data_IF_093353491214
#
_entry.id   IF_093353491214
#
_cell.length_a   1.000
_cell.length_b   1.000
_cell.length_c   1.000
_cell.angle_alpha   90.00
_cell.angle_beta   90.00
_cell.angle_gamma   90.00
#
_symmetry.space_group_name_H-M   'P 1'
#
loop_
_entity.id
_entity.type
_entity.pdbx_description
1 polymer ?
#
# COMPACT_ATOMS: atom_id res chain seq x y z
N UNK A 1 -41.15 27.32 -49.35
CA UNK A 1 -40.35 27.15 -48.44
C UNK A 1 -40.95 26.27 -47.37
N UNK A 2 -40.40 25.45 -46.60
CA UNK A 2 -40.59 24.52 -45.23
C UNK A 2 -38.91 23.43 -45.08
N UNK A 3 -38.11 24.53 -44.55
CA UNK A 3 -37.23 23.43 -44.11
C UNK A 3 -37.39 22.96 -42.76
N UNK A 4 -37.34 21.56 -42.64
CA UNK A 4 -37.52 20.67 -41.35
C UNK A 4 -35.98 20.66 -40.83
N UNK A 5 -35.87 21.83 -39.93
CA UNK A 5 -35.31 21.87 -39.05
C UNK A 5 -34.91 20.85 -37.48
N UNK A 6 -34.18 20.03 -37.88
CA UNK A 6 -33.70 18.88 -36.79
C UNK A 6 -33.82 18.67 -35.73
N UNK A 7 -34.11 17.32 -34.99
CA UNK A 7 -34.17 16.77 -33.74
C UNK A 7 -33.08 16.03 -33.74
N UNK A 8 -31.56 16.10 -33.43
CA UNK A 8 -30.72 15.07 -33.00
C UNK A 8 -31.46 14.41 -31.98
N UNK A 9 -31.21 12.91 -31.88
CA UNK A 9 -31.98 12.50 -31.02
C UNK A 9 -30.73 12.54 -29.87
N UNK A 10 -30.72 13.40 -28.60
CA UNK A 10 -30.13 13.06 -27.47
C UNK A 10 -30.18 11.95 -27.04
N UNK A 11 -28.84 11.43 -27.32
CA UNK A 11 -28.32 9.75 -26.99
C UNK A 11 -28.47 10.25 -24.96
N UNK A 12 -28.66 9.68 -23.99
CA UNK A 12 -28.81 9.59 -22.69
C UNK A 12 -27.20 9.83 -22.63
N UNK A 13 -26.50 11.09 -21.78
CA UNK A 13 -25.25 11.29 -21.55
C UNK A 13 -25.21 9.87 -19.88
N UNK A 14 -24.95 8.93 -19.91
CA UNK A 14 -24.67 8.17 -18.88
C UNK A 14 -23.93 9.23 -18.06
N UNK A 15 -24.45 10.15 -17.12
CA UNK A 15 -23.45 10.48 -16.21
C UNK A 15 -22.70 9.43 -15.02
N UNK A 16 -21.45 9.31 -15.44
CA UNK A 16 -20.72 8.06 -15.22
C UNK A 16 -20.17 8.82 -13.30
N UNK A 17 -21.12 8.54 -12.50
CA UNK A 17 -20.60 9.04 -10.93
C UNK A 17 -19.21 8.52 -10.42
N UNK A 18 -18.48 9.40 -10.97
CA UNK A 18 -16.56 9.07 -10.20
C UNK A 18 -16.78 9.08 -8.65
N UNK A 19 -17.22 8.46 -8.14
CA UNK A 19 -16.88 7.59 -6.62
C UNK A 19 -15.41 8.09 -6.31
N UNK A 20 -14.53 9.33 -6.15
CA UNK A 20 -13.41 9.12 -5.90
C UNK A 20 -12.97 8.64 -4.80
N UNK A 21 -12.93 7.71 -4.05
CA UNK A 21 -12.38 7.45 -3.05
C UNK A 21 -10.86 7.81 -2.94
N UNK A 22 -10.63 8.33 -1.31
CA UNK A 22 -9.49 8.71 -1.00
C UNK A 22 -8.31 7.55 -0.84
N UNK A 23 -7.22 7.72 -1.86
CA UNK A 23 -6.00 6.74 -1.62
C UNK A 23 -5.74 6.59 -0.36
N UNK A 24 -5.64 5.87 0.55
CA UNK A 24 -5.20 6.11 1.95
C UNK A 24 -3.66 5.43 1.94
N UNK A 25 -2.92 5.64 1.45
CA UNK A 25 -1.62 5.05 1.56
C UNK A 25 -0.88 5.45 2.66
N UNK A 26 -1.68 6.17 3.64
CA UNK A 26 -1.16 5.97 5.13
C UNK A 26 -1.95 4.64 5.62
N UNK A 27 -2.83 4.35 5.66
CA UNK A 27 -3.50 3.28 6.09
C UNK A 27 -2.64 1.48 5.54
N UNK A 28 -3.05 0.58 6.61
CA UNK A 28 -2.77 -0.73 5.98
C UNK A 28 -4.27 -1.00 5.45
N UNK A 29 -4.41 -1.92 4.63
CA UNK A 29 -5.80 -2.31 4.17
C UNK A 29 -6.61 -2.87 4.87
N UNK A 30 -6.47 -3.13 6.33
CA UNK A 30 -6.87 -3.35 7.43
C UNK A 30 -7.15 -2.20 8.23
N UNK A 31 -6.99 -0.97 7.88
CA UNK A 31 -7.34 0.22 8.46
C UNK A 31 -6.39 0.87 9.38
N UNK A 32 -5.34 0.09 9.87
CA UNK A 32 -4.74 0.92 10.96
C UNK A 32 -3.60 2.33 10.00
N UNK A 33 -3.04 3.14 10.96
CA UNK A 33 -2.07 3.86 10.16
C UNK A 33 -0.78 3.78 10.61
N UNK A 34 0.32 3.65 9.48
CA UNK A 34 1.70 3.81 9.59
C UNK A 34 2.03 4.92 10.57
N UNK A 35 3.64 4.28 11.62
CA UNK A 35 3.89 5.07 12.16
C UNK A 35 4.41 6.13 10.79
N UNK A 36 4.00 7.49 11.48
CA UNK A 36 4.37 8.32 10.64
C UNK A 36 6.24 8.90 10.74
N UNK A 37 7.29 8.33 11.78
CA UNK A 37 8.34 8.11 11.44
C UNK A 37 9.24 7.24 10.68
N UNK A 38 8.63 6.38 10.10
CA UNK A 38 8.45 5.31 9.05
C UNK A 38 9.31 5.62 8.02
N UNK A 39 8.73 6.53 7.39
CA UNK A 39 8.32 7.36 6.23
C UNK A 39 7.52 8.69 5.52
N UNK A 40 7.11 9.16 6.99
CA UNK A 40 5.86 9.99 6.51
C UNK A 40 4.73 9.61 5.86
N UNK A 41 4.02 8.04 5.93
CA UNK A 41 3.01 7.78 6.06
C UNK A 41 3.16 7.51 3.86
N UNK A 42 3.69 7.36 3.06
CA UNK A 42 3.60 7.17 1.63
C UNK A 42 4.20 6.03 1.05
N UNK A 43 5.23 5.86 1.70
CA UNK A 43 5.81 4.73 1.74
C UNK A 43 5.66 3.08 1.81
N UNK A 44 4.73 2.72 2.50
CA UNK A 44 4.13 1.53 3.12
C UNK A 44 3.24 0.81 2.56
N UNK A 45 3.01 -0.53 2.34
CA UNK A 45 2.67 -1.11 1.87
C UNK A 45 2.54 -2.96 2.75
N UNK A 46 1.67 -3.48 2.45
CA UNK A 46 1.41 -4.46 3.00
C UNK A 46 2.51 -5.73 1.98
N UNK A 47 3.15 -6.43 2.41
CA UNK A 47 3.49 -7.96 1.55
C UNK A 47 3.39 -8.95 1.89
N UNK A 48 3.74 -9.84 0.59
CA UNK A 48 3.25 -11.40 0.66
C UNK A 48 4.63 -11.89 2.18
N UNK A 49 3.68 -13.43 2.42
CA UNK A 49 4.55 -13.64 3.50
C UNK A 49 6.17 -14.14 3.30
N UNK A 50 5.88 -14.57 1.80
CA UNK A 50 7.49 -14.71 1.28
C UNK A 50 8.67 -13.96 0.80
N UNK A 51 8.00 -12.79 0.73
CA UNK A 51 8.80 -11.57 0.73
C UNK A 51 9.66 -11.05 1.89
N UNK A 52 9.58 -11.91 3.17
CA UNK A 52 10.11 -11.62 4.13
C UNK A 52 10.35 -12.86 5.21
N UNK A 53 11.88 -13.13 5.65
CA UNK A 53 12.01 -14.22 5.82
C UNK A 53 12.92 -14.28 7.43
N UNK A 54 12.19 -15.07 8.30
CA UNK A 54 12.80 -15.32 9.55
C UNK A 54 14.82 -15.30 9.34
N UNK A 55 15.10 -15.42 10.33
CA UNK A 55 16.38 -15.32 10.09
C UNK A 55 17.36 -15.49 11.70
N UNK A 56 18.33 -15.85 11.82
CA UNK A 56 19.00 -15.61 13.31
C UNK A 56 19.15 -14.14 13.59
N UNK A 57 18.58 -13.50 14.55
CA UNK A 57 18.99 -12.55 15.15
C UNK A 57 18.04 -11.11 14.29
N UNK A 58 16.75 -12.04 13.32
CA UNK A 58 16.00 -10.70 12.64
C UNK A 58 15.33 -11.72 11.58
N UNK A 59 14.44 -10.62 10.55
CA UNK A 59 13.72 -11.09 9.41
C UNK A 59 14.73 -10.30 8.23
N UNK A 60 15.52 -11.16 6.95
CA UNK A 60 15.29 -10.56 5.99
C UNK A 60 14.69 -10.38 4.72
N UNK A 61 14.81 -9.46 4.42
CA UNK A 61 14.08 -8.75 3.08
C UNK A 61 14.58 -9.41 2.09
N UNK A 62 13.55 -10.82 1.49
CA UNK A 62 13.92 -11.26 0.47
C UNK A 62 14.62 -10.28 -0.97
N UNK A 63 14.07 -9.38 -1.50
CA UNK A 63 13.91 -8.82 -2.37
C UNK A 63 15.61 -7.85 -3.05
N UNK A 64 15.80 -7.34 -1.59
CA UNK A 64 17.34 -6.54 -0.95
C UNK A 64 18.62 -7.47 -0.35
N UNK A 65 18.19 -8.75 0.38
CA UNK A 65 19.24 -9.26 1.31
C UNK A 65 19.28 -8.93 2.65
N UNK A 66 18.46 -6.98 2.68
CA UNK A 66 18.79 -6.58 4.00
C UNK A 66 18.17 -7.65 5.58
N UNK A 67 19.13 -7.34 6.24
CA UNK A 67 18.41 -8.23 7.36
C UNK A 67 18.64 -7.03 8.70
N UNK A 68 16.77 -7.05 8.95
CA UNK A 68 16.07 -6.06 9.94
C UNK A 68 16.53 -6.97 11.40
N UNK A 69 17.21 -6.44 11.98
CA UNK A 69 17.08 -6.67 13.69
C UNK A 69 16.12 -6.60 14.05
N UNK A 70 15.85 -7.77 15.26
CA UNK A 70 14.86 -8.17 16.16
C UNK A 70 14.43 -6.55 17.02
N UNK A 71 15.34 -5.75 16.99
CA UNK A 71 15.42 -4.77 17.74
C UNK A 71 15.14 -3.77 17.23
N UNK A 72 14.89 -3.81 15.79
CA UNK A 72 14.45 -2.34 14.72
C UNK A 72 12.89 -2.64 14.16
N UNK A 73 12.31 -4.04 14.24
CA UNK A 73 11.28 -4.16 13.77
C UNK A 73 10.18 -3.80 14.59
N UNK A 74 8.94 -3.44 13.81
CA UNK A 74 7.34 -2.65 14.75
C UNK A 74 6.58 -3.78 14.68
N UNK A 75 6.08 -4.12 15.73
CA UNK A 75 4.60 -5.10 15.59
C UNK A 75 3.49 -4.97 14.80
N UNK A 76 3.31 -5.96 13.38
CA UNK A 76 1.68 -5.45 13.38
C UNK A 76 0.77 -5.62 13.68
N UNK A 77 -0.06 -4.71 13.89
CA UNK A 77 -1.40 -4.73 14.10
C UNK A 77 -2.71 -5.64 13.75
N UNK A 78 -1.93 -6.25 12.48
CA UNK A 78 -2.49 -7.16 11.33
C UNK A 78 -1.95 -7.97 11.51
N UNK A 79 -2.52 -9.74 10.68
CA UNK A 79 -1.55 -10.71 10.50
C UNK A 79 -0.66 -10.77 9.21
N UNK A 80 -0.64 -9.28 9.23
CA UNK A 80 0.48 -9.19 7.94
C UNK A 80 1.89 -8.51 8.15
N UNK A 81 2.61 -9.36 7.43
CA UNK A 81 4.12 -8.43 7.61
C UNK A 81 3.33 -7.15 6.41
N UNK A 82 3.83 -6.08 6.94
CA UNK A 82 4.41 -4.33 6.14
C UNK A 82 5.68 -3.64 6.36
N UNK A 83 6.25 -3.72 4.83
CA UNK A 83 7.10 -3.07 4.71
C UNK A 83 7.35 -1.36 3.85
N UNK A 84 8.21 -0.40 4.63
CA UNK A 84 8.39 0.58 4.46
C UNK A 84 9.37 0.96 3.58
N UNK A 85 9.34 1.21 2.06
CA UNK A 85 10.66 1.29 1.07
C UNK A 85 10.75 2.32 0.63
N UNK A 86 11.82 3.37 -0.12
CA UNK A 86 11.89 4.47 -1.12
C UNK A 86 10.78 4.17 -1.84
N UNK A 87 10.24 5.27 -2.53
CA UNK A 87 8.79 5.11 -3.56
C UNK A 87 7.87 3.91 -3.15
N UNK A 88 8.18 2.75 -1.90
CA UNK A 88 7.21 2.04 -2.36
C UNK A 88 7.99 0.56 -3.08
N UNK A 89 9.07 0.95 -3.51
CA UNK A 89 9.73 -0.07 -4.74
C UNK A 89 10.47 -1.66 -3.35
N UNK A 90 10.02 -2.50 -4.27
CA UNK A 90 10.62 -3.90 -3.90
C UNK A 90 11.77 -4.18 -3.72
N UNK A 91 12.71 -3.71 -4.39
CA UNK A 91 14.34 -3.59 -4.43
C UNK A 91 14.59 -2.27 -3.98
N UNK A 92 14.03 -1.28 -2.73
CA UNK A 92 14.32 -0.54 -2.23
C UNK A 92 15.15 -0.67 -1.00
N UNK A 93 15.77 0.37 -0.51
CA UNK A 93 16.24 0.37 0.86
C UNK A 93 14.92 0.25 1.90
N UNK A 94 14.78 -0.77 2.73
CA UNK A 94 13.69 -0.64 3.94
C UNK A 94 13.96 0.70 4.84
N UNK A 95 13.18 1.31 5.57
CA UNK A 95 12.84 2.19 5.90
C UNK A 95 12.14 1.36 7.48
N UNK A 96 11.31 0.46 7.46
CA UNK A 96 10.67 -0.21 8.70
C UNK A 96 9.87 -1.08 8.29
N UNK A 97 9.80 -2.31 9.15
CA UNK A 97 9.46 -3.34 8.69
C UNK A 97 8.63 -4.07 9.97
N UNK A 98 7.10 -4.16 9.69
CA UNK A 98 6.01 -4.46 10.83
C UNK A 98 6.37 -6.06 10.40
N UNK A 99 6.46 -6.92 11.41
CA UNK A 99 6.06 -8.28 11.39
C UNK A 99 4.68 -8.53 12.33
N UNK A 100 4.02 -9.37 11.81
CA UNK A 100 2.99 -9.99 12.50
C UNK A 100 3.29 -11.11 13.59
N UNK A 101 2.46 -10.83 14.44
CA UNK A 101 2.64 -12.09 15.92
C UNK A 101 1.99 -13.28 15.59
N UNK A 102 3.36 -14.20 15.29
CA UNK A 102 2.57 -15.65 15.27
C UNK A 102 2.58 -16.05 16.09
N UNK A 103 1.10 -16.14 17.05
CA UNK A 103 0.45 -16.51 17.73
C UNK A 103 0.06 -18.32 17.67
#
# INVERSE_FOLDING_TARGET
MHVQLGLMRAFPITVALFLATAAQGHQAQSGWTYDPACCGGEDCRQVVDDAVRPVEGGWQVVATGEVIPVTQVKRSPDDHFHRCSAFGRENSKTFCLYVPDFS
#
